data_IF_984247306312
#
_entry.id   IF_984247306312
#
_cell.length_a   1.000
_cell.length_b   1.000
_cell.length_c   1.000
_cell.angle_alpha   90.00
_cell.angle_beta   90.00
_cell.angle_gamma   90.00
#
_symmetry.space_group_name_H-M   'P 1'
#
loop_
_entity.id
_entity.type
_entity.pdbx_description
1 polymer ?
#
# COMPACT_ATOMS: atom_id res chain seq x y z
N UNK A 1 -2.18 -3.32 -19.36
CA UNK A 1 -1.77 -2.86 -18.11
C UNK A 1 -3.07 -2.51 -16.87
N UNK A 2 -3.32 -3.48 -16.28
CA UNK A 2 -4.47 -2.87 -15.35
C UNK A 2 -4.18 -1.84 -14.46
N UNK A 3 -5.41 -1.07 -14.61
CA UNK A 3 -5.59 0.38 -13.85
C UNK A 3 -5.65 -0.32 -12.12
N UNK A 4 -4.63 -0.60 -11.31
CA UNK A 4 -4.90 -0.74 -10.45
C UNK A 4 -5.71 0.22 -9.20
N UNK A 5 -5.66 1.50 -9.29
CA UNK A 5 -6.31 2.22 -8.29
C UNK A 5 -8.17 2.00 -8.53
N UNK A 6 -8.55 1.83 -9.97
CA UNK A 6 -9.93 1.24 -9.90
C UNK A 6 -10.43 -0.18 -9.55
N UNK A 7 -8.99 -0.81 -9.44
CA UNK A 7 -9.69 -1.89 -8.12
C UNK A 7 -10.04 -2.35 -6.94
N UNK A 8 -10.24 -3.54 -6.57
CA UNK A 8 -11.02 -3.70 -5.31
C UNK A 8 -10.16 -4.88 -4.77
N UNK A 9 -10.16 -4.64 -3.50
CA UNK A 9 -9.76 -5.98 -2.47
C UNK A 9 -10.41 -6.70 -2.60
N UNK A 10 -9.91 -8.37 -2.78
CA UNK A 10 -10.74 -9.39 -2.30
C UNK A 10 -10.66 -10.80 -1.28
N UNK A 11 -11.34 -11.21 -0.55
CA UNK A 11 -10.98 -12.02 -0.16
C UNK A 11 -10.06 -12.92 -0.17
N UNK A 12 -9.21 -13.57 0.03
CA UNK A 12 -8.01 -14.70 -0.73
C UNK A 12 -8.22 -15.55 0.35
N UNK A 13 -9.56 -16.38 0.91
CA UNK A 13 -9.15 -17.55 1.44
C UNK A 13 -9.12 -18.48 0.59
N UNK A 14 -7.72 -19.44 1.20
CA UNK A 14 -6.62 -20.22 0.36
C UNK A 14 -5.80 -20.13 -0.57
N UNK A 15 -5.48 -18.98 -1.12
CA UNK A 15 -4.82 -18.17 -1.83
C UNK A 15 -3.50 -18.26 -1.79
N UNK A 16 -2.36 -18.65 -2.37
CA UNK A 16 -1.28 -18.18 -2.39
C UNK A 16 -0.81 -17.14 -2.78
N UNK A 17 0.18 -16.48 -2.16
CA UNK A 17 1.56 -15.87 -2.06
C UNK A 17 1.88 -15.13 -3.63
N UNK A 18 2.19 -14.24 -4.15
CA UNK A 18 2.38 -14.08 -5.88
C UNK A 18 3.91 -14.51 -5.37
N UNK A 19 4.57 -14.95 -6.52
CA UNK A 19 5.59 -15.82 -6.97
C UNK A 19 6.83 -13.91 -7.25
N UNK A 20 8.05 -14.26 -6.84
CA UNK A 20 8.63 -12.93 -7.54
C UNK A 20 8.99 -12.08 -8.86
N UNK A 21 8.55 -12.72 -9.89
CA UNK A 21 7.90 -12.36 -11.51
C UNK A 21 6.94 -11.33 -11.08
N UNK A 22 5.94 -11.97 -10.61
CA UNK A 22 4.18 -11.10 -10.60
C UNK A 22 4.41 -9.92 -9.57
N UNK A 23 5.34 -9.76 -8.25
CA UNK A 23 5.83 -9.22 -7.50
C UNK A 23 6.61 -8.11 -7.95
N UNK A 24 7.55 -8.24 -9.12
CA UNK A 24 8.20 -7.12 -9.32
C UNK A 24 7.50 -6.84 -10.54
N UNK A 25 6.75 -7.27 -11.63
CA UNK A 25 6.03 -6.53 -12.55
C UNK A 25 4.68 -5.60 -11.60
N UNK A 26 4.44 -6.19 -10.78
CA UNK A 26 2.92 -5.18 -10.19
C UNK A 26 4.52 -4.06 -9.18
N UNK A 27 5.29 -4.02 -9.10
CA UNK A 27 6.19 -2.80 -8.25
C UNK A 27 6.06 -1.88 -9.32
N UNK A 28 6.92 -2.15 -10.44
CA UNK A 28 7.05 -1.54 -11.99
C UNK A 28 5.96 -0.40 -11.87
N UNK A 29 4.46 -0.97 -11.64
CA UNK A 29 3.24 0.07 -11.47
C UNK A 29 3.25 0.85 -10.46
N UNK A 30 3.46 0.93 -9.17
CA UNK A 30 3.54 1.50 -7.88
C UNK A 30 4.91 2.20 -7.96
N UNK A 31 5.36 3.69 -8.54
CA UNK A 31 6.32 3.89 -8.01
C UNK A 31 6.99 4.72 -7.20
N UNK A 32 8.20 3.92 -6.28
CA UNK A 32 8.62 4.21 -4.49
C UNK A 32 8.39 2.94 -3.95
N UNK A 33 7.57 2.48 -4.20
CA UNK A 33 7.17 1.13 -3.44
C UNK A 33 8.53 0.20 -3.44
N UNK A 34 8.94 -0.58 -2.99
CA UNK A 34 9.94 -1.54 -2.93
C UNK A 34 9.63 -2.57 -1.86
N UNK A 35 9.87 -4.13 -2.22
CA UNK A 35 10.30 -5.27 -1.25
C UNK A 35 10.97 -5.17 -0.19
N UNK A 36 10.52 -4.90 0.65
CA UNK A 36 10.96 -5.40 2.05
C UNK A 36 10.83 -6.22 3.17
N UNK A 37 11.57 -7.32 3.70
CA UNK A 37 11.04 -8.21 4.81
C UNK A 37 9.88 -8.70 4.59
N UNK A 38 9.54 -9.11 3.73
CA UNK A 38 8.22 -9.97 3.56
C UNK A 38 6.96 -9.26 2.84
N UNK A 39 7.17 -7.47 2.65
CA UNK A 39 6.08 -6.43 2.55
C UNK A 39 6.52 -5.76 1.67
N UNK A 40 5.14 -4.76 0.82
CA UNK A 40 6.09 -3.97 0.16
C UNK A 40 5.74 -2.66 1.16
N UNK A 41 6.73 -2.39 0.99
CA UNK A 41 7.44 -0.80 1.93
C UNK A 41 7.11 0.47 0.88
N UNK A 42 6.51 1.86 1.36
CA UNK A 42 7.06 2.91 0.90
C UNK A 42 6.90 4.27 2.14
N UNK A 43 8.02 5.20 1.87
CA UNK A 43 8.05 6.06 3.28
C UNK A 43 7.79 7.52 2.23
N UNK A 44 6.23 7.88 2.86
CA UNK A 44 5.50 9.10 2.25
C UNK A 44 6.03 10.53 3.17
N UNK A 45 6.88 11.16 2.29
CA UNK A 45 7.33 12.50 3.34
C UNK A 45 6.40 13.90 3.34
N UNK A 46 6.14 14.42 4.21
CA UNK A 46 5.55 15.44 4.44
C UNK A 46 5.90 16.79 4.76
N UNK A 47 5.79 17.58 5.55
CA UNK A 47 6.36 19.08 6.06
C UNK A 47 6.24 19.02 7.82
N UNK A 48 4.90 18.59 8.00
CA UNK A 48 5.02 18.88 9.01
C UNK A 48 3.62 17.76 10.02
N UNK A 49 3.42 17.49 11.27
CA UNK A 49 3.34 16.34 11.90
C UNK A 49 1.20 16.18 11.42
N UNK A 50 0.91 17.84 11.25
CA UNK A 50 -0.36 17.90 10.75
C UNK A 50 -1.00 17.20 8.93
N UNK A 51 0.45 17.41 8.22
CA UNK A 51 -0.01 16.64 7.37
C UNK A 51 0.13 15.86 7.13
N UNK A 52 1.08 14.76 8.07
CA UNK A 52 1.34 13.18 8.61
C UNK A 52 0.01 13.14 8.83
N UNK A 53 -0.34 13.24 9.82
CA UNK A 53 -2.06 12.71 10.30
C UNK A 53 -3.29 12.76 9.27
N UNK A 54 -3.13 13.95 8.52
CA UNK A 54 -4.30 14.06 7.74
C UNK A 54 -3.79 12.86 6.27
N UNK A 55 -2.54 12.43 5.50
CA UNK A 55 -2.45 11.28 5.25
C UNK A 55 -2.88 10.12 5.93
N UNK A 56 -2.62 9.93 7.27
CA UNK A 56 -2.56 8.43 8.23
C UNK A 56 -4.12 8.23 7.76
N UNK A 57 -5.06 9.20 8.38
CA UNK A 57 -6.34 9.45 8.36
C UNK A 57 -7.01 8.90 7.23
N UNK A 58 -6.88 9.57 5.93
CA UNK A 58 -7.23 9.44 4.67
C UNK A 58 -6.99 7.77 4.36
N UNK A 59 -5.16 7.42 4.54
CA UNK A 59 -5.41 6.34 4.48
C UNK A 59 -6.21 4.66 5.07
N UNK A 60 -6.31 5.34 6.35
CA UNK A 60 -7.04 4.29 7.31
C UNK A 60 -8.49 4.21 6.78
N UNK A 61 -9.13 5.51 6.23
CA UNK A 61 -10.32 5.14 5.83
C UNK A 61 -10.31 4.00 4.22
N UNK A 62 -9.49 4.41 3.69
CA UNK A 62 -8.97 3.64 2.09
C UNK A 62 -8.83 1.74 2.89
N UNK A 63 -8.05 2.16 4.15
CA UNK A 63 -8.10 0.60 4.37
C UNK A 63 -9.35 -0.25 4.70
N UNK A 64 -10.13 0.64 5.32
CA UNK A 64 -10.83 -0.21 6.03
C UNK A 64 -12.07 -0.16 4.77
N UNK A 65 -12.42 0.64 3.70
CA UNK A 65 -13.08 0.56 2.43
C UNK A 65 -12.19 -0.63 1.75
N UNK A 66 -11.47 -1.37 1.59
CA UNK A 66 -10.78 -2.37 0.94
C UNK A 66 -10.67 -3.43 1.91
N UNK A 67 -11.39 -3.57 3.10
CA UNK A 67 -10.92 -4.74 4.13
C UNK A 67 -9.20 -5.05 3.72
N UNK A 68 -8.40 -4.33 4.11
CA UNK A 68 -6.95 -4.54 3.57
C UNK A 68 -6.37 -3.41 4.53
N UNK A 69 -5.47 -4.03 5.57
CA UNK A 69 -4.85 -3.09 6.40
C UNK A 69 -3.58 -3.11 6.63
N UNK A 70 -2.32 -1.75 5.89
CA UNK A 70 -0.90 -2.01 6.72
C UNK A 70 -0.75 -1.72 7.91
N UNK A 71 0.68 -2.24 7.76
CA UNK A 71 1.28 -1.46 9.12
C UNK A 71 1.81 0.01 8.59
N UNK A 72 1.67 0.65 10.34
CA UNK A 72 2.05 2.20 9.75
C UNK A 72 3.03 2.43 10.79
N UNK A 73 3.92 2.92 10.29
CA UNK A 73 4.96 3.76 11.16
C UNK A 73 5.11 5.25 11.05
N UNK A 74 4.45 5.74 12.10
CA UNK A 74 4.05 7.42 11.71
C UNK A 74 5.11 8.44 12.66
N UNK A 75 5.57 9.16 11.79
CA UNK A 75 6.36 10.15 11.96
C UNK A 75 6.10 11.85 12.63
N UNK A 76 7.31 12.56 12.76
CA UNK A 76 6.94 13.73 12.52
C UNK A 76 6.07 14.52 11.36
N UNK A 77 7.08 14.04 10.09
CA UNK A 77 7.31 14.56 8.81
C UNK A 77 7.02 13.54 7.26
N UNK A 78 7.12 12.10 8.00
CA UNK A 78 6.90 11.45 7.22
C UNK A 78 6.03 9.62 7.82
N UNK A 79 5.48 8.85 7.01
CA UNK A 79 4.78 7.78 7.12
C UNK A 79 5.24 6.82 6.38
N UNK A 80 5.60 5.86 7.30
CA UNK A 80 6.10 4.76 6.54
C UNK A 80 4.93 3.50 6.56
N UNK A 81 4.74 3.00 5.45
CA UNK A 81 3.20 2.30 5.22
C UNK A 81 4.16 0.92 4.24
N UNK A 82 3.23 -0.25 5.13
CA UNK A 82 3.50 -1.74 4.43
C UNK A 82 2.42 -2.16 4.74
N UNK A 83 2.25 -3.26 3.12
CA UNK A 83 1.92 -3.82 3.07
C UNK A 83 1.62 -5.19 2.58
N UNK A 84 1.41 -6.36 2.96
CA UNK A 84 1.39 -7.44 3.25
C UNK A 84 0.26 -8.49 3.12
N UNK A 85 -0.22 -9.65 2.53
CA UNK A 85 -1.71 -10.45 3.26
C UNK A 85 -1.60 -11.38 3.76
N UNK A 86 -1.69 -11.55 4.95
CA UNK A 86 -1.54 -12.91 6.27
C UNK A 86 -2.03 -13.69 5.52
N UNK A 87 -3.49 -13.97 4.75
CA UNK A 87 -4.33 -14.76 4.22
C UNK A 87 -3.58 -16.25 3.57
N UNK A 88 -2.15 -15.10 3.10
CA UNK A 88 -1.81 -16.31 1.82
C UNK A 88 -0.65 -16.36 2.08
N UNK A 89 0.19 -15.67 3.38
CA UNK A 89 1.02 -16.10 3.74
C UNK A 89 2.16 -14.85 3.49
N UNK A 90 2.03 -13.59 2.44
CA UNK A 90 3.03 -13.20 1.38
C UNK A 90 2.44 -11.98 1.04
N UNK A 91 2.81 -11.76 -0.36
CA UNK A 91 1.95 -10.59 -1.08
C UNK A 91 1.18 -10.48 -1.87
N UNK A 92 -0.09 -10.33 -2.41
CA UNK A 92 -0.87 -10.40 -3.05
C UNK A 92 -1.12 -9.36 -3.96
N UNK A 93 -1.97 -9.20 -4.76
CA UNK A 93 -2.70 -8.33 -5.67
C UNK A 93 -3.08 -7.38 -4.86
N UNK A 94 -3.98 -7.35 -3.43
CA UNK A 94 -4.66 -6.29 -2.85
C UNK A 94 -3.28 -5.49 -1.91
N UNK A 95 -2.47 -5.97 -1.47
CA UNK A 95 -1.12 -5.10 -1.37
C UNK A 95 -0.99 -3.94 -2.64
N UNK A 96 -1.04 -4.03 -3.82
CA UNK A 96 -0.69 -3.55 -4.82
C UNK A 96 -2.16 -2.22 -5.08
N UNK A 97 -3.02 -3.10 -5.37
CA UNK A 97 -4.80 -2.12 -5.06
C UNK A 97 -4.39 -0.63 -3.78
N UNK A 98 -3.62 -1.23 -2.38
CA UNK A 98 -3.71 0.07 -1.47
C UNK A 98 -2.45 0.62 -2.01
N UNK A 99 -1.62 0.22 -2.27
CA UNK A 99 -0.66 0.81 -2.75
C UNK A 99 -0.64 1.91 -3.90
N UNK A 100 -1.36 1.82 -4.70
CA UNK A 100 -1.63 2.17 -5.58
C UNK A 100 -2.78 3.50 -5.18
N UNK A 101 -3.96 3.11 -4.26
CA UNK A 101 -4.60 4.12 -3.71
C UNK A 101 -3.67 4.73 -2.74
N UNK A 102 -2.95 4.58 -1.88
CA UNK A 102 -2.21 5.25 -0.94
C UNK A 102 -1.41 6.46 -1.31
N UNK A 103 -0.99 6.41 -3.11
CA UNK A 103 -0.04 7.03 -3.77
C UNK A 103 -1.29 8.43 -4.47
N UNK A 104 -2.21 7.66 -4.94
CA UNK A 104 -3.40 8.77 -4.96
C UNK A 104 -3.23 9.96 -4.21
N UNK A 105 -3.34 9.34 -2.62
CA UNK A 105 -3.92 10.75 -1.59
C UNK A 105 -2.62 12.04 -1.75
N UNK A 106 -1.68 11.82 -2.41
CA UNK A 106 -0.55 12.26 -1.99
C UNK A 106 -0.31 13.59 -3.70
N UNK A 107 -0.75 12.44 -4.57
CA UNK A 107 -0.38 12.87 -5.90
C UNK A 107 -1.29 14.49 -6.42
N UNK A 108 -2.11 15.12 -5.62
CA UNK A 108 -2.38 16.51 -6.03
C UNK A 108 -1.68 17.67 -5.12
N UNK A 109 -0.19 17.34 -4.51
CA UNK A 109 0.61 18.30 -3.67
C UNK A 109 1.69 18.69 -4.41
N UNK A 110 2.04 18.01 -5.96
CA UNK A 110 3.08 18.81 -6.84
C UNK A 110 3.24 19.84 -7.14
#
# INVERSE_FOLDING_TARGET
MSNLLNQRCKALEGGTAMNPEAIRDHLAQVSGWHLSSGAIEKTFNFRNYHETLGFVNALGWIANTEDHHPELRVFYDRCVVRFDTHSVGGISINDFICAAKADALVAFVA
#
